data_IF_576951305544
#
_entry.id   IF_576951305544
#
_cell.length_a   1.000
_cell.length_b   1.000
_cell.length_c   1.000
_cell.angle_alpha   90.00
_cell.angle_beta   90.00
_cell.angle_gamma   90.00
#
_symmetry.space_group_name_H-M   'P 1'
#
loop_
_entity.id
_entity.type
_entity.pdbx_description
1 polymer ?
#
# COMPACT_ATOMS: atom_id res chain seq x y z
N UNK A 1 0.81 -8.13 -14.11
CA UNK A 1 0.62 -6.70 -13.94
C UNK A 1 1.05 -6.96 -12.28
N UNK A 2 2.03 -6.49 -11.74
CA UNK A 2 2.11 -5.99 -10.62
C UNK A 2 1.39 -4.74 -9.72
N UNK A 3 0.73 -5.19 -8.43
CA UNK A 3 0.04 -3.99 -8.13
C UNK A 3 0.74 -3.25 -7.29
N UNK A 4 0.69 -1.82 -7.36
CA UNK A 4 1.36 -1.21 -6.57
C UNK A 4 0.75 -0.64 -5.04
N UNK A 5 1.86 0.20 -4.43
CA UNK A 5 0.93 0.49 -2.82
C UNK A 5 -0.18 1.20 -3.04
N UNK A 6 -0.17 2.32 -3.84
CA UNK A 6 -1.42 2.96 -4.84
C UNK A 6 -2.71 2.16 -4.51
N UNK A 7 -2.97 0.94 -5.70
CA UNK A 7 -3.91 0.06 -5.72
C UNK A 7 -4.43 -0.04 -4.00
N UNK A 8 -3.84 -0.63 -3.72
CA UNK A 8 -4.20 -1.09 -2.14
C UNK A 8 -4.46 -0.08 -1.19
N UNK A 9 -3.86 1.24 -1.18
CA UNK A 9 -4.59 2.73 -0.67
C UNK A 9 -5.69 2.41 -1.11
N UNK A 10 -6.12 3.02 -2.40
CA UNK A 10 -7.86 3.22 -3.00
C UNK A 10 -8.55 1.92 -2.36
N UNK A 11 -8.14 0.76 -2.75
CA UNK A 11 -9.22 -0.30 -1.90
C UNK A 11 -9.40 -0.03 -0.33
N UNK A 12 -8.51 0.60 0.74
CA UNK A 12 -7.94 0.74 1.79
C UNK A 12 -9.54 1.67 2.22
N UNK A 13 -9.20 2.75 1.23
CA UNK A 13 -9.98 4.14 1.40
C UNK A 13 -11.60 3.85 0.88
N UNK A 14 -11.50 2.72 -0.23
CA UNK A 14 -13.13 2.52 -0.69
C UNK A 14 -13.73 1.75 0.66
N UNK A 15 -12.77 0.86 1.18
CA UNK A 15 -13.72 0.13 2.35
C UNK A 15 -13.85 1.37 3.82
N UNK A 16 -13.24 1.99 4.20
CA UNK A 16 -13.20 3.46 4.95
C UNK A 16 -14.53 3.83 4.72
N UNK A 17 -14.89 4.69 2.97
CA UNK A 17 -16.41 5.26 3.08
C UNK A 17 -16.96 4.18 3.06
N UNK A 18 -17.35 2.70 2.44
CA UNK A 18 -18.44 1.72 3.06
C UNK A 18 -18.50 1.61 4.26
N UNK A 19 -17.72 1.67 5.11
CA UNK A 19 -17.93 1.41 6.62
C UNK A 19 -18.35 3.11 6.92
N UNK A 20 -18.18 4.15 6.87
CA UNK A 20 -18.45 5.32 7.40
C UNK A 20 -20.30 5.16 6.98
N UNK A 21 -21.04 4.70 5.83
CA UNK A 21 -22.05 4.41 5.20
C UNK A 21 -22.53 3.58 5.81
N UNK A 22 -22.42 2.59 6.24
CA UNK A 22 -22.62 1.22 6.93
C UNK A 22 -23.50 1.90 7.70
N UNK A 23 -25.09 1.53 7.74
CA UNK A 23 -25.73 1.63 9.35
C UNK A 23 -26.19 0.20 9.93
N UNK A 24 -25.29 -0.83 9.55
CA UNK A 24 -25.13 -1.36 10.56
C UNK A 24 -23.86 -2.07 11.15
N UNK A 25 -23.60 -2.42 12.11
CA UNK A 25 -22.43 -2.38 12.98
C UNK A 25 -22.03 -3.34 12.50
N UNK A 26 -22.17 -4.69 12.57
CA UNK A 26 -21.90 -5.95 11.37
C UNK A 26 -20.91 -5.73 9.90
N UNK A 27 -21.65 -4.80 9.32
CA UNK A 27 -20.97 -4.58 7.84
C UNK A 27 -19.95 -3.30 8.30
N UNK A 28 -20.25 -2.72 9.23
CA UNK A 28 -19.59 -1.40 9.70
C UNK A 28 -17.96 -2.16 10.07
N UNK A 29 -18.16 -2.70 11.11
CA UNK A 29 -16.67 -4.16 11.56
C UNK A 29 -16.03 -4.42 10.37
N UNK A 30 -16.92 -5.44 9.45
CA UNK A 30 -16.28 -6.38 8.55
C UNK A 30 -15.90 -4.87 6.83
N UNK A 31 -15.95 -4.00 6.87
CA UNK A 31 -15.74 -3.02 6.13
C UNK A 31 -14.01 -2.58 6.40
N UNK A 32 -14.24 -2.08 8.22
CA UNK A 32 -13.02 -1.69 8.72
C UNK A 32 -11.95 -2.72 8.72
N UNK A 33 -12.07 -4.02 9.13
CA UNK A 33 -11.15 -5.27 8.93
C UNK A 33 -10.76 -5.27 7.70
N UNK A 34 -11.41 -5.26 6.52
CA UNK A 34 -11.02 -5.20 5.12
C UNK A 34 -10.38 -3.89 4.75
N UNK A 35 -10.86 -2.73 5.04
CA UNK A 35 -9.36 -1.91 5.51
C UNK A 35 -8.41 -1.91 6.36
N UNK A 36 -8.09 -2.72 7.09
CA UNK A 36 -7.09 -2.63 8.00
C UNK A 36 -6.27 -3.60 6.78
N UNK A 37 -6.46 -4.70 6.50
CA UNK A 37 -6.06 -5.65 5.84
C UNK A 37 -5.34 -4.69 4.39
N UNK A 38 -6.16 -3.74 4.01
CA UNK A 38 -5.88 -3.46 2.88
C UNK A 38 -4.43 -2.45 3.08
N UNK A 39 -4.51 -1.28 4.25
CA UNK A 39 -3.56 -0.70 4.69
C UNK A 39 -2.75 -1.94 5.04
N UNK A 40 -2.41 -2.77 5.24
CA UNK A 40 -1.27 -3.54 6.03
C UNK A 40 -0.56 -4.25 4.53
N UNK A 41 -1.58 -4.28 3.53
CA UNK A 41 -0.32 -4.68 2.54
C UNK A 41 -0.51 -3.11 1.26
N UNK A 42 -0.48 -2.64 1.73
CA UNK A 42 -0.12 -1.25 1.88
C UNK A 42 1.24 -0.80 1.77
N UNK A 43 1.22 -0.74 3.02
CA UNK A 43 2.54 -0.71 3.54
C UNK A 43 3.80 -1.53 3.38
N UNK A 44 3.08 -2.97 3.03
CA UNK A 44 3.98 -3.70 2.72
C UNK A 44 4.85 -3.74 1.57
N UNK A 45 3.82 -3.11 0.57
CA UNK A 45 4.42 -2.84 -0.74
C UNK A 45 5.04 -1.29 -0.91
N UNK A 46 4.71 -0.36 -0.27
CA UNK A 46 5.18 0.83 0.09
C UNK A 46 6.43 0.63 0.46
N UNK A 47 7.05 -0.39 1.76
CA UNK A 47 8.45 -0.69 1.62
C UNK A 47 9.40 -1.33 0.83
N UNK A 48 8.72 -2.59 -0.09
CA UNK A 48 9.39 -3.17 -1.19
C UNK A 48 9.53 -2.00 -2.22
N UNK A 49 9.03 -0.93 -2.36
CA UNK A 49 9.39 -0.13 -3.67
C UNK A 49 10.49 0.69 -2.77
N UNK A 50 10.37 1.66 -1.86
CA UNK A 50 11.61 2.00 -1.16
C UNK A 50 12.64 1.28 -1.06
N UNK A 51 12.04 0.14 -0.55
CA UNK A 51 13.33 -0.41 -1.11
C UNK A 51 14.46 -0.49 -2.43
N UNK A 52 13.56 -1.01 -2.99
CA UNK A 52 14.18 -0.92 -4.95
C UNK A 52 14.53 0.10 -5.16
N UNK A 53 13.81 1.82 -4.63
CA UNK A 53 14.24 2.70 -5.28
C UNK A 53 15.87 2.95 -4.71
N UNK A 54 16.39 2.64 -3.11
CA UNK A 54 17.44 3.16 -2.79
C UNK A 54 18.48 1.82 -3.32
N UNK A 55 17.79 0.75 -3.88
CA UNK A 55 19.17 -0.56 -4.35
C UNK A 55 19.64 0.34 -5.43
N UNK A 56 18.33 1.04 -6.15
CA UNK A 56 18.22 1.33 -7.76
C UNK A 56 19.28 3.02 -7.75
N UNK A 57 19.30 3.47 -6.36
CA UNK A 57 20.27 4.66 -6.53
C UNK A 57 21.54 4.32 -6.03
N UNK A 58 21.96 3.54 -5.30
CA UNK A 58 23.02 2.81 -4.30
C UNK A 58 24.01 2.52 -5.57
N UNK A 59 22.97 1.56 -6.80
CA UNK A 59 23.65 0.57 -8.10
C UNK A 59 24.26 2.35 -8.89
N UNK A 60 23.48 3.00 -9.29
CA UNK A 60 23.60 4.15 -9.96
C UNK A 60 24.79 5.36 -9.98
N UNK A 61 24.66 5.31 -8.03
CA UNK A 61 25.97 5.86 -7.54
C UNK A 61 27.17 5.00 -8.03
N UNK A 62 27.40 3.87 -7.50
CA UNK A 62 28.35 2.43 -8.24
C UNK A 62 29.30 2.94 -9.15
N UNK A 63 27.77 2.43 -9.90
CA UNK A 63 28.18 2.73 -11.57
C UNK A 63 28.83 3.87 -12.12
N UNK A 64 28.54 5.41 -11.57
CA UNK A 64 29.04 6.42 -11.68
C UNK A 64 29.97 6.62 -11.10
N UNK A 65 31.03 6.21 -10.50
CA UNK A 65 32.60 5.91 -9.63
C UNK A 65 33.15 4.72 -10.48
N UNK A 66 32.40 3.88 -11.08
CA UNK A 66 33.29 2.93 -11.98
C UNK A 66 33.77 3.36 -13.01
N UNK A 67 33.37 4.66 -13.59
CA UNK A 67 33.49 5.13 -15.28
C UNK A 67 34.48 6.55 -14.50
#
# INVERSE_FOLDING_TARGET
MSVTSNHYIAQADACAREAAAATLDNVRDRCLRSEKSWRSMAERQLRAESMRARLAEEKAERDSVEV
#
